data_IF_734762043833
#
_entry.id   IF_734762043833
#
_cell.length_a   1.000
_cell.length_b   1.000
_cell.length_c   1.000
_cell.angle_alpha   90.00
_cell.angle_beta   90.00
_cell.angle_gamma   90.00
#
_symmetry.space_group_name_H-M   'P 1'
#
loop_
_entity.id
_entity.type
_entity.pdbx_description
1 polymer ?
#
# COMPACT_ATOMS: atom_id res chain seq x y z
N UNK A 1 1.09 -20.82 5.07
CA UNK A 1 -0.71 -20.72 5.12
C UNK A 1 -1.23 -19.98 4.45
N UNK A 2 -1.65 -19.79 3.29
CA UNK A 2 -2.71 -18.93 2.57
C UNK A 2 -3.61 -18.98 3.68
N UNK A 3 -3.87 -18.08 4.26
CA UNK A 3 -5.29 -17.75 5.12
C UNK A 3 -6.26 -17.50 3.98
N UNK A 4 -7.23 -17.93 3.63
CA UNK A 4 -8.12 -18.03 3.27
C UNK A 4 -8.88 -16.88 3.07
N UNK A 5 -9.70 -15.67 2.27
CA UNK A 5 -10.06 -14.51 2.66
C UNK A 5 -11.80 -14.92 3.02
N UNK A 6 -12.37 -14.73 3.73
CA UNK A 6 -13.75 -15.10 4.19
C UNK A 6 -14.80 -14.30 3.52
N UNK A 7 -15.70 -14.51 3.04
CA UNK A 7 -17.08 -13.36 3.22
C UNK A 7 -17.14 -12.37 4.34
N UNK A 8 -16.61 -13.39 5.16
CA UNK A 8 -17.02 -12.30 7.00
C UNK A 8 -15.58 -11.63 6.79
N UNK A 9 -14.48 -11.51 6.72
CA UNK A 9 -13.39 -10.61 6.62
C UNK A 9 -13.91 -9.98 5.58
N UNK A 10 -13.81 -9.99 4.48
CA UNK A 10 -14.58 -8.44 3.70
C UNK A 10 -15.61 -8.00 4.07
N UNK A 11 -16.76 -8.39 4.79
CA UNK A 11 -17.79 -7.60 5.59
C UNK A 11 -17.40 -6.82 6.20
N UNK A 12 -16.33 -7.53 7.07
CA UNK A 12 -15.54 -6.47 8.32
C UNK A 12 -15.00 -5.57 7.74
N UNK A 13 -14.21 -5.55 6.70
CA UNK A 13 -12.98 -5.11 6.06
C UNK A 13 -13.95 -3.85 5.48
N UNK A 14 -15.29 -3.62 4.97
CA UNK A 14 -15.64 -2.94 4.41
C UNK A 14 -16.52 -2.31 6.05
N UNK A 15 -17.47 -2.30 6.46
CA UNK A 15 -17.53 -2.06 7.73
C UNK A 15 -16.37 -1.08 8.68
N UNK A 16 -15.20 -1.45 8.26
CA UNK A 16 -14.16 -0.82 9.20
C UNK A 16 -13.71 1.05 7.83
N UNK A 17 -13.75 0.42 7.25
CA UNK A 17 -13.33 1.59 5.92
C UNK A 17 -14.49 2.22 5.48
N UNK A 18 -15.89 1.67 5.47
CA UNK A 18 -17.33 2.71 4.83
C UNK A 18 -17.04 4.14 5.42
N UNK A 19 -16.43 4.56 6.37
CA UNK A 19 -16.46 6.09 6.55
C UNK A 19 -15.85 7.14 6.14
N UNK A 20 -14.63 6.54 5.14
CA UNK A 20 -13.71 6.90 4.79
C UNK A 20 -13.56 6.72 3.11
N UNK A 21 -14.58 5.68 2.62
CA UNK A 21 -14.63 5.84 1.32
C UNK A 21 -15.58 6.05 0.54
N UNK A 22 -15.49 6.69 -0.51
CA UNK A 22 -16.57 6.73 -1.71
C UNK A 22 -17.31 5.43 -1.73
N UNK A 23 -18.67 5.65 -1.98
CA UNK A 23 -19.51 4.38 -2.34
C UNK A 23 -19.66 4.43 -3.97
N UNK A 24 -18.73 4.69 -4.72
CA UNK A 24 -18.44 4.55 -6.51
C UNK A 24 -20.10 4.46 -7.22
N UNK A 25 -20.19 5.06 -8.05
CA UNK A 25 -21.50 4.73 -8.94
C UNK A 25 -20.98 3.38 -9.57
N UNK A 26 -22.23 2.75 -9.82
CA UNK A 26 -22.60 1.80 -11.05
C UNK A 26 -23.01 2.41 -11.72
N UNK A 27 -22.22 2.35 -13.14
CA UNK A 27 -22.90 2.77 -14.13
C UNK A 27 -23.39 1.20 -15.28
N UNK A 28 -23.80 2.12 -16.35
CA UNK A 28 -24.12 1.03 -17.73
C UNK A 28 -24.09 1.74 -18.89
N UNK A 29 -24.29 1.23 -20.13
CA UNK A 29 -24.57 1.70 -21.64
C UNK A 29 -25.10 0.56 -22.24
N UNK A 30 -26.28 1.16 -23.13
CA UNK A 30 -27.04 0.10 -24.34
C UNK A 30 -26.09 0.05 -25.17
N UNK A 31 -25.35 1.07 -25.70
CA UNK A 31 -24.21 0.60 -26.91
C UNK A 31 -23.63 -0.07 -26.11
N UNK A 32 -23.34 -0.34 -25.08
CA UNK A 32 -22.41 -1.32 -24.79
C UNK A 32 -22.81 -2.60 -24.58
N UNK A 33 -24.40 -2.68 -24.27
CA UNK A 33 -24.77 -4.12 -23.61
C UNK A 33 -25.83 -4.58 -25.03
N UNK A 34 -25.71 -3.85 -26.03
CA UNK A 34 -26.09 -4.38 -27.39
C UNK A 34 -24.60 -4.78 -28.42
N UNK A 35 -23.55 -4.04 -27.97
CA UNK A 35 -22.42 -4.67 -28.39
C UNK A 35 -21.90 -6.36 -27.55
N UNK A 36 -22.44 -6.47 -26.23
CA UNK A 36 -21.51 -7.82 -25.48
C UNK A 36 -23.30 -8.48 -25.49
N UNK A 37 -24.26 -8.29 -26.30
CA UNK A 37 -25.32 -9.06 -25.77
C UNK A 37 -26.36 -9.14 -24.90
N UNK A 38 -25.85 -8.74 -23.64
CA UNK A 38 -25.95 -8.67 -22.31
C UNK A 38 -25.66 -7.34 -21.28
N UNK A 39 -27.02 -7.46 -20.63
CA UNK A 39 -26.13 -5.89 -19.45
C UNK A 39 -25.40 -5.98 -18.78
N UNK A 40 -24.14 -5.29 -19.31
CA UNK A 40 -22.99 -4.94 -18.06
C UNK A 40 -22.77 -3.78 -17.54
N UNK A 41 -22.73 -3.98 -15.91
CA UNK A 41 -22.63 -3.08 -15.31
C UNK A 41 -21.30 -2.93 -15.06
N UNK A 42 -20.82 -1.75 -14.51
CA UNK A 42 -19.28 -0.86 -14.49
C UNK A 42 -19.39 -0.56 -12.85
N UNK A 43 -18.43 -0.95 -11.89
CA UNK A 43 -18.07 -0.50 -10.74
C UNK A 43 -16.93 0.56 -10.79
N UNK A 44 -17.63 1.86 -10.66
CA UNK A 44 -16.15 2.80 -10.65
C UNK A 44 -15.36 3.26 -10.17
N UNK A 45 -14.22 2.21 -9.78
CA UNK A 45 -13.44 2.57 -8.40
C UNK A 45 -12.35 3.26 -9.14
N UNK A 46 -12.26 3.73 -10.44
CA UNK A 46 -11.44 4.77 -10.66
C UNK A 46 -11.69 6.14 -10.22
N UNK A 47 -13.31 5.98 -9.64
CA UNK A 47 -14.15 7.35 -8.42
C UNK A 47 -13.34 7.26 -7.43
N UNK A 48 -12.49 5.95 -7.51
CA UNK A 48 -12.74 6.30 -5.26
C UNK A 48 -11.14 7.05 -5.16
N UNK A 49 -11.65 7.85 -3.77
CA UNK A 49 -9.95 8.01 -3.48
C UNK A 49 -9.14 7.71 -4.12
N UNK A 50 -7.97 8.43 -4.33
CA UNK A 50 -6.82 8.18 -5.18
C UNK A 50 -6.70 7.67 -6.14
N UNK A 51 -8.02 7.28 -7.24
CA UNK A 51 -7.96 6.95 -8.33
C UNK A 51 -8.08 5.58 -8.66
N UNK A 52 -8.13 4.36 -7.62
CA UNK A 52 -7.99 3.21 -8.12
C UNK A 52 -8.78 2.53 -6.60
N UNK A 53 -9.13 0.97 -6.96
CA UNK A 53 -9.58 0.63 -6.01
C UNK A 53 -8.20 0.40 -4.65
N UNK A 54 -7.36 0.55 -5.01
CA UNK A 54 -6.23 -0.51 -4.04
C UNK A 54 -6.23 0.64 -2.72
N UNK A 55 -7.22 1.78 -2.58
CA UNK A 55 -6.97 2.35 -1.19
C UNK A 55 -8.23 1.26 0.14
N UNK A 56 -8.77 0.85 -0.64
CA UNK A 56 -9.58 0.19 0.30
C UNK A 56 -9.14 -0.90 0.58
N UNK A 57 -7.91 -1.46 0.18
CA UNK A 57 -7.60 -2.48 0.70
C UNK A 57 -6.05 -1.96 1.93
N UNK A 58 -5.19 -1.15 1.27
CA UNK A 58 -4.78 0.23 1.84
C UNK A 58 -4.89 0.84 3.52
N UNK A 59 -5.74 1.52 3.42
CA UNK A 59 -6.75 1.99 4.54
C UNK A 59 -7.17 0.63 5.37
N UNK A 60 -8.06 -0.28 5.06
CA UNK A 60 -7.93 -1.61 5.94
C UNK A 60 -6.72 -2.03 6.63
N UNK A 61 -5.50 -2.40 5.98
CA UNK A 61 -4.06 -2.59 6.38
C UNK A 61 -4.05 -1.77 7.24
N UNK A 62 -4.03 -0.53 6.85
CA UNK A 62 -3.09 1.06 7.89
C UNK A 62 -4.44 1.27 9.12
N UNK A 63 -5.76 1.02 8.97
CA UNK A 63 -6.44 0.65 10.93
C UNK A 63 -6.19 -0.59 11.40
N UNK A 64 -5.76 -1.54 10.91
CA UNK A 64 -5.61 -2.58 10.91
C UNK A 64 -4.13 -2.65 12.31
N UNK A 65 -3.23 -2.02 11.38
CA UNK A 65 -1.74 -1.82 11.66
C UNK A 65 -2.02 -1.00 13.23
N UNK A 66 -2.67 -0.05 13.02
CA UNK A 66 -2.94 0.84 14.25
C UNK A 66 -3.33 0.46 15.40
N UNK A 67 -4.63 -0.24 15.29
CA UNK A 67 -5.03 -1.14 15.91
C UNK A 67 -4.66 -2.55 16.87
N UNK A 68 -3.48 -2.71 15.87
CA UNK A 68 -2.61 -3.41 16.50
C UNK A 68 -0.94 -3.05 17.28
N UNK A 69 -0.70 -1.64 17.34
CA UNK A 69 0.12 -0.71 17.67
C UNK A 69 1.35 -1.02 16.92
N UNK A 70 0.96 -1.34 15.88
CA UNK A 70 2.20 -1.18 14.99
C UNK A 70 2.92 0.12 15.06
N UNK A 71 4.33 0.03 15.14
CA UNK A 71 5.28 1.08 15.31
C UNK A 71 4.90 1.32 13.53
N UNK A 72 4.71 2.56 13.11
CA UNK A 72 5.12 3.36 12.21
C UNK A 72 6.40 3.51 12.16
N UNK A 73 7.29 4.37 11.00
CA UNK A 73 8.60 4.78 10.56
C UNK A 73 8.32 6.89 10.03
N UNK A 74 9.07 7.50 11.04
CA UNK A 74 9.32 8.83 10.55
C UNK A 74 9.76 8.97 9.28
N UNK A 75 9.40 10.34 8.48
CA UNK A 75 10.47 10.67 6.99
C UNK A 75 11.58 10.33 7.39
N UNK A 76 11.99 11.16 8.67
CA UNK A 76 13.43 11.38 8.80
C UNK A 76 14.37 9.77 9.18
N UNK A 77 13.78 9.17 9.22
CA UNK A 77 13.86 7.88 9.51
C UNK A 77 14.29 6.81 7.98
N UNK A 78 13.18 6.90 7.39
CA UNK A 78 12.95 7.11 5.96
C UNK A 78 14.39 7.54 5.17
N UNK A 79 14.32 8.64 5.39
CA UNK A 79 15.26 9.63 4.53
C UNK A 79 17.13 8.99 4.44
N UNK A 80 17.18 8.78 6.25
CA UNK A 80 18.49 8.17 7.07
C UNK A 80 19.15 6.71 5.98
N UNK A 81 17.66 5.69 6.62
CA UNK A 81 17.65 4.89 5.96
C UNK A 81 18.17 4.30 4.51
N UNK A 82 17.28 5.78 3.45
CA UNK A 82 17.88 5.73 1.91
C UNK A 82 19.09 5.90 1.94
N UNK A 83 19.87 6.81 2.46
CA UNK A 83 21.10 7.57 2.39
C UNK A 83 22.04 6.25 3.25
N UNK A 84 22.06 5.25 3.40
CA UNK A 84 22.75 4.00 4.16
C UNK A 84 22.65 3.26 2.70
N UNK A 85 21.57 3.26 2.08
CA UNK A 85 21.43 1.45 1.57
C UNK A 85 22.52 2.33 0.33
N UNK A 86 21.95 3.63 -0.29
CA UNK A 86 22.70 4.47 -1.16
C UNK A 86 24.16 4.60 -1.24
N UNK A 87 24.59 4.95 0.15
CA UNK A 87 25.86 4.94 0.33
C UNK A 87 26.56 3.59 0.59
N UNK A 88 25.92 2.80 1.08
CA UNK A 88 26.57 1.76 1.82
C UNK A 88 26.52 0.48 0.65
N UNK A 89 25.71 0.15 0.37
CA UNK A 89 25.23 -0.80 -0.69
C UNK A 89 25.08 -0.49 -2.35
N UNK A 90 24.95 0.76 -2.54
CA UNK A 90 25.57 1.22 -3.62
C UNK A 90 24.18 1.18 -4.63
N UNK A 91 23.17 0.72 -4.26
CA UNK A 91 21.64 0.65 -4.61
C UNK A 91 20.68 1.83 -4.39
N UNK A 92 20.28 2.15 -5.87
CA UNK A 92 19.63 3.29 -5.84
C UNK A 92 17.89 3.15 -6.14
N UNK A 93 17.61 3.23 -4.69
CA UNK A 93 16.33 2.79 -4.29
C UNK A 93 15.32 4.08 -4.26
N UNK A 94 13.85 4.17 -4.52
CA UNK A 94 13.33 5.24 -4.15
C UNK A 94 12.91 5.55 -2.46
N UNK A 95 12.21 5.95 -1.87
CA UNK A 95 12.30 6.48 -0.43
C UNK A 95 11.27 4.91 0.10
N UNK A 96 10.15 5.02 -0.78
CA UNK A 96 9.12 3.97 -0.45
C UNK A 96 9.89 2.15 -0.28
N UNK A 97 10.68 2.04 -1.04
CA UNK A 97 11.75 1.09 -0.85
C UNK A 97 12.52 0.63 0.16
N UNK A 98 13.07 1.79 0.55
CA UNK A 98 13.59 2.08 2.16
C UNK A 98 12.94 2.10 3.58
N UNK A 99 11.33 2.17 3.34
CA UNK A 99 10.60 2.28 4.82
C UNK A 99 10.89 0.83 5.51
N UNK A 100 11.13 -0.21 4.68
CA UNK A 100 11.13 -1.63 5.48
C UNK A 100 12.29 -1.26 5.92
N UNK A 101 13.74 -1.24 5.54
CA UNK A 101 14.87 -1.18 6.01
C UNK A 101 15.07 -0.17 6.97
N UNK A 102 14.40 1.23 7.25
CA UNK A 102 14.02 2.29 8.49
C UNK A 102 13.54 1.33 9.37
N UNK A 103 12.17 0.49 9.41
CA UNK A 103 11.51 0.08 10.10
C UNK A 103 12.55 -1.09 10.93
N UNK A 104 13.52 -1.51 10.49
CA UNK A 104 14.35 -2.50 11.16
C UNK A 104 15.54 -1.44 11.74
N UNK A 105 16.46 -0.35 11.48
CA UNK A 105 17.50 0.39 11.92
C UNK A 105 16.50 0.64 13.11
N UNK A 106 15.21 1.28 13.58
CA UNK A 106 14.95 1.88 14.55
C UNK A 106 14.18 1.34 15.12
N UNK A 107 13.78 0.38 14.78
CA UNK A 107 12.56 -0.26 15.44
C UNK A 107 12.32 -2.03 15.38
N UNK A 108 13.35 -2.58 14.72
CA UNK A 108 13.63 -4.47 14.77
C UNK A 108 13.59 -4.82 16.61
N UNK A 109 12.98 -5.22 17.08
CA UNK A 109 12.90 -6.45 18.05
C UNK A 109 14.20 -7.20 18.52
N UNK A 110 14.40 -7.25 19.74
CA UNK A 110 15.90 -7.44 20.25
C UNK A 110 15.87 -9.11 20.08
N UNK A 111 14.62 -9.85 19.87
CA UNK A 111 14.91 -11.14 19.47
C UNK A 111 15.07 -11.47 17.93
N UNK A 112 14.91 -10.43 17.46
CA UNK A 112 15.52 -10.69 15.23
C UNK A 112 16.66 -10.40 15.54
N UNK A 113 17.29 -11.39 15.11
CA UNK A 113 19.36 -12.17 14.94
C UNK A 113 19.33 -11.34 12.99
N UNK A 114 18.59 -11.99 12.48
CA UNK A 114 18.80 -11.77 10.94
C UNK A 114 17.74 -11.59 10.19
N UNK A 115 17.23 -10.08 10.15
CA UNK A 115 16.17 -9.62 9.16
C UNK A 115 16.52 -9.74 7.60
N UNK A 116 15.57 -10.43 7.10
CA UNK A 116 15.77 -10.24 5.78
C UNK A 116 14.90 -8.80 5.19
N UNK A 117 15.63 -7.93 4.65
CA UNK A 117 15.04 -6.73 3.86
C UNK A 117 14.86 -6.81 2.16
N UNK A 118 13.78 -6.50 1.24
CA UNK A 118 13.09 -7.05 0.30
C UNK A 118 13.24 -5.20 -0.54
N UNK A 119 14.23 -4.97 -0.93
CA UNK A 119 14.03 -3.70 -1.82
C UNK A 119 13.08 -3.99 -3.06
N UNK A 120 12.33 -3.01 -3.23
CA UNK A 120 11.40 -3.16 -4.45
C UNK A 120 11.34 -1.62 -4.92
N UNK A 121 11.64 -1.26 -6.04
CA UNK A 121 11.50 0.12 -6.59
C UNK A 121 13.16 0.85 -7.24
N UNK A 122 13.46 1.45 -7.71
CA UNK A 122 14.45 1.91 -8.36
C UNK A 122 14.66 2.59 -9.07
N UNK A 123 12.76 3.12 -9.67
CA UNK A 123 12.80 4.55 -10.69
C UNK A 123 13.39 5.86 -10.06
N UNK A 124 14.14 5.88 -9.48
CA UNK A 124 14.69 7.09 -8.66
C UNK A 124 15.90 7.87 -9.78
N UNK A 125 16.10 9.04 -9.75
CA UNK A 125 16.77 10.03 -10.59
C UNK A 125 17.87 10.48 -9.40
N UNK A 126 19.36 10.48 -9.68
CA UNK A 126 20.48 10.81 -8.93
C UNK A 126 19.90 12.39 -7.95
N UNK A 127 19.45 13.02 -8.38
CA UNK A 127 18.79 14.16 -8.40
C UNK A 127 18.01 14.68 -6.94
N UNK A 128 17.25 13.36 -6.55
CA UNK A 128 16.41 13.25 -5.63
C UNK A 128 17.34 13.34 -4.25
N UNK A 129 18.72 13.02 -4.29
CA UNK A 129 19.33 12.66 -2.85
C UNK A 129 20.67 13.67 -2.73
N UNK A 130 20.99 14.88 -3.47
CA UNK A 130 22.28 15.35 -3.37
C UNK A 130 21.68 16.94 -3.68
N UNK A 131 20.75 17.58 -2.98
CA UNK A 131 20.53 18.51 -2.43
C UNK A 131 20.39 18.82 -0.81
#
# INVERSE_FOLDING_TARGET
MTTEMSVAEMRAAHKRTASFLHKTSIMSSENINEKVGVPVLFKCEHLQKTGSFKVRGALNSAIRAKEQEAKGVKEEEIKEALKLVWTRLKQRIEPSAALAFAGVLYHKPKHVKLPLVILCGGNVDANYVID
#
